data_IF_063851017517
#
_entry.id   IF_063851017517
#
_cell.length_a   1.000
_cell.length_b   1.000
_cell.length_c   1.000
_cell.angle_alpha   90.00
_cell.angle_beta   90.00
_cell.angle_gamma   90.00
#
_symmetry.space_group_name_H-M   'P 1'
#
loop_
_entity.id
_entity.type
_entity.pdbx_description
1 polymer ?
#
# COMPACT_ATOMS: atom_id res chain seq x y z
N UNK A 1 -6.46 1.99 53.84
CA UNK A 1 -7.78 0.99 52.08
C UNK A 1 -6.80 1.41 51.06
N UNK A 2 -5.91 0.79 50.78
CA UNK A 2 -4.97 1.24 49.17
C UNK A 2 -5.99 0.14 48.06
N UNK A 3 -7.05 1.24 47.68
CA UNK A 3 -7.87 0.54 46.34
C UNK A 3 -6.55 0.95 45.05
N UNK A 4 -6.25 -0.38 44.47
CA UNK A 4 -5.95 -1.03 43.92
C UNK A 4 -6.81 -0.45 42.19
N UNK A 5 -6.35 0.19 41.83
CA UNK A 5 -6.91 0.18 40.10
C UNK A 5 -6.26 0.92 39.25
N UNK A 6 -5.12 1.34 39.03
CA UNK A 6 -3.96 1.22 37.83
C UNK A 6 -4.77 0.67 36.54
N UNK A 7 -5.76 1.00 36.04
CA UNK A 7 -6.41 0.66 34.86
C UNK A 7 -5.87 1.13 34.04
N UNK A 8 -4.60 1.39 33.43
CA UNK A 8 -4.16 2.00 32.62
C UNK A 8 -4.92 2.37 30.95
N UNK A 9 -5.64 2.49 30.49
CA UNK A 9 -6.41 2.47 29.39
C UNK A 9 -5.34 2.84 28.46
N UNK A 10 -5.57 1.51 27.27
CA UNK A 10 -4.97 1.38 26.30
C UNK A 10 -5.15 3.15 25.81
N UNK A 11 -4.46 4.16 25.39
CA UNK A 11 -4.31 5.61 25.14
C UNK A 11 -3.57 5.27 23.79
N UNK A 12 -4.34 5.99 22.66
CA UNK A 12 -3.33 6.41 21.76
C UNK A 12 -2.22 7.25 21.83
N UNK A 13 -0.89 6.36 21.07
CA UNK A 13 0.26 7.22 21.73
C UNK A 13 -0.10 8.80 21.05
N UNK A 14 -0.41 9.07 20.08
CA UNK A 14 -0.58 10.17 18.69
C UNK A 14 -1.69 11.42 19.67
N UNK A 15 -2.64 11.02 20.43
CA UNK A 15 -3.32 12.31 20.15
C UNK A 15 -3.85 12.19 21.94
N UNK A 16 -3.47 10.75 22.95
CA UNK A 16 -3.70 10.43 24.88
C UNK A 16 -5.13 10.39 24.61
N UNK A 17 -5.43 10.40 23.74
CA UNK A 17 -7.04 9.99 23.98
C UNK A 17 -6.78 8.27 24.00
N UNK A 18 -8.14 7.91 25.05
CA UNK A 18 -9.08 6.41 25.05
C UNK A 18 -9.77 6.41 23.31
N UNK A 19 -9.85 4.80 22.85
CA UNK A 19 -10.60 5.01 21.79
C UNK A 19 -10.56 3.84 21.98
N UNK A 20 -11.70 3.22 21.26
CA UNK A 20 -12.30 1.81 20.28
C UNK A 20 -11.00 1.39 20.41
N UNK A 21 -10.49 -0.05 21.11
CA UNK A 21 -9.86 -0.63 21.00
C UNK A 21 -10.07 -1.32 19.65
N UNK A 22 -11.17 -1.50 19.32
CA UNK A 22 -10.99 -2.64 17.90
C UNK A 22 -10.29 -1.55 16.28
N UNK A 23 -10.56 -0.64 16.68
CA UNK A 23 -10.00 0.17 15.76
C UNK A 23 -8.36 1.03 16.50
N UNK A 24 -7.82 0.37 17.44
CA UNK A 24 -6.52 0.83 17.94
C UNK A 24 -5.44 -0.29 16.77
N UNK A 25 -4.48 0.34 16.59
CA UNK A 25 -3.27 -0.38 15.82
C UNK A 25 -1.76 -0.44 16.88
N UNK A 26 -1.33 -1.79 17.18
CA UNK A 26 -0.10 -1.79 17.91
C UNK A 26 0.90 -2.37 17.28
N UNK A 27 2.48 -0.94 17.40
CA UNK A 27 3.52 -0.89 16.98
C UNK A 27 4.01 -2.57 17.80
N UNK A 28 4.36 -3.31 16.54
CA UNK A 28 5.31 -4.75 16.88
C UNK A 28 6.60 -4.23 17.41
N UNK A 29 6.98 -3.33 17.40
CA UNK A 29 8.56 -3.30 17.43
C UNK A 29 8.35 -2.42 19.33
N UNK A 30 7.72 -1.51 19.49
CA UNK A 30 7.26 -0.37 20.93
C UNK A 30 6.40 -0.77 21.75
N UNK A 31 5.26 -1.74 21.32
CA UNK A 31 4.03 -2.18 21.54
C UNK A 31 3.19 -0.48 21.74
N UNK A 32 3.13 0.32 21.43
CA UNK A 32 2.35 1.55 21.39
C UNK A 32 1.28 1.41 20.64
N UNK A 33 0.46 2.32 21.09
CA UNK A 33 -1.00 2.35 20.33
C UNK A 33 -1.18 3.05 19.74
N UNK A 34 -2.01 3.32 18.47
CA UNK A 34 -2.72 4.13 17.69
C UNK A 34 -3.94 4.30 17.11
N UNK A 35 -4.43 5.39 17.27
CA UNK A 35 -5.56 4.94 16.35
C UNK A 35 -5.33 5.29 14.49
N UNK A 36 -5.62 4.73 13.48
CA UNK A 36 -5.67 4.64 12.31
C UNK A 36 -5.63 6.24 11.98
N UNK A 37 -7.10 6.56 12.46
CA UNK A 37 -6.94 7.86 11.70
C UNK A 37 -6.17 8.83 12.08
N UNK A 38 -5.36 8.76 13.10
CA UNK A 38 -4.16 9.10 13.74
C UNK A 38 -2.81 9.08 13.06
N UNK A 39 -2.81 7.91 12.45
CA UNK A 39 -1.57 7.62 11.29
C UNK A 39 -1.91 7.74 10.11
N UNK A 40 -2.79 8.23 9.37
CA UNK A 40 -3.77 8.00 8.29
C UNK A 40 -3.48 7.27 7.57
N UNK A 41 -4.07 5.92 7.86
CA UNK A 41 -4.33 4.77 7.45
C UNK A 41 -5.82 3.90 8.10
N UNK A 42 -6.70 4.22 6.85
CA UNK A 42 -7.41 3.25 6.95
C UNK A 42 -7.29 1.95 7.71
N UNK A 43 -7.81 1.27 8.51
CA UNK A 43 -6.96 0.02 9.09
C UNK A 43 -7.43 -1.21 7.64
N UNK A 44 -6.78 -0.83 6.80
CA UNK A 44 -6.45 -2.07 5.96
C UNK A 44 -6.48 -3.86 6.49
N UNK A 45 -6.94 -4.66 5.88
CA UNK A 45 -7.03 -5.76 6.66
C UNK A 45 -5.36 -6.36 6.94
N UNK A 46 -4.32 -6.20 6.01
CA UNK A 46 -3.01 -6.40 5.46
C UNK A 46 -1.91 -5.59 6.74
N UNK A 47 -2.74 -4.71 7.41
CA UNK A 47 -2.08 -3.50 7.88
C UNK A 47 -1.84 -4.41 9.95
N UNK A 48 -2.67 -5.07 10.03
CA UNK A 48 -3.20 -4.92 11.58
C UNK A 48 -1.67 -5.99 11.59
N UNK A 49 -0.78 -7.11 11.04
CA UNK A 49 0.05 -7.99 11.05
C UNK A 49 1.56 -7.12 10.90
N UNK A 50 2.22 -7.22 11.69
CA UNK A 50 3.79 -6.88 11.84
C UNK A 50 3.62 -5.27 11.44
N UNK A 51 2.79 -4.26 11.80
CA UNK A 51 2.96 -2.80 11.74
C UNK A 51 3.81 -2.24 12.57
N UNK A 52 4.73 -1.38 12.02
CA UNK A 52 5.28 -0.65 12.64
C UNK A 52 4.81 1.12 12.45
N UNK A 53 5.46 1.49 13.72
CA UNK A 53 4.89 3.00 13.74
C UNK A 53 6.32 3.71 12.90
N UNK A 54 6.10 5.04 12.88
CA UNK A 54 7.00 6.12 12.13
C UNK A 54 8.40 5.63 13.00
N UNK A 55 8.34 6.06 14.45
CA UNK A 55 9.66 5.81 15.20
C UNK A 55 10.36 4.80 15.20
N UNK A 56 9.77 3.44 14.73
CA UNK A 56 10.22 2.01 14.88
C UNK A 56 9.90 1.28 13.23
N UNK A 57 9.67 2.20 12.35
CA UNK A 57 10.00 1.79 11.32
C UNK A 57 11.06 1.54 10.24
N UNK A 58 11.59 0.78 10.02
CA UNK A 58 12.75 0.24 9.56
C UNK A 58 12.73 0.06 7.85
N UNK A 59 14.14 -0.10 7.12
CA UNK A 59 14.02 0.01 5.68
C UNK A 59 14.01 -1.50 5.52
N UNK A 60 13.10 -2.44 4.70
CA UNK A 60 12.56 -3.34 4.73
C UNK A 60 13.61 -4.23 3.93
N UNK A 61 14.59 -3.35 3.50
CA UNK A 61 15.99 -4.32 2.69
C UNK A 61 17.21 -4.31 3.04
N UNK A 62 17.57 -3.05 3.67
CA UNK A 62 18.49 -3.16 4.57
C UNK A 62 18.63 -3.22 6.12
N UNK A 63 17.65 -2.91 6.61
CA UNK A 63 17.08 -3.07 8.18
C UNK A 63 17.44 -2.14 9.03
N UNK A 64 18.02 -0.83 8.58
CA UNK A 64 18.48 0.51 8.79
C UNK A 64 16.99 0.92 9.33
N UNK A 65 17.16 2.35 10.28
CA UNK A 65 16.67 3.18 10.54
C UNK A 65 17.33 4.76 10.12
N UNK A 66 18.56 4.42 9.78
CA UNK A 66 19.07 6.08 9.33
C UNK A 66 17.48 6.76 8.22
N UNK A 67 17.98 7.94 7.99
CA UNK A 67 17.19 8.95 6.88
C UNK A 67 15.79 8.46 7.22
N UNK A 68 15.24 8.32 8.03
CA UNK A 68 13.18 7.94 8.51
C UNK A 68 12.48 8.85 7.79
N UNK A 69 13.50 9.98 7.81
CA UNK A 69 12.12 11.38 6.89
C UNK A 69 11.96 10.90 5.35
N UNK A 70 12.68 10.18 4.84
CA UNK A 70 12.89 10.29 3.57
C UNK A 70 12.90 8.67 2.90
N UNK A 71 12.13 8.09 3.82
CA UNK A 71 11.93 6.77 3.47
C UNK A 71 10.26 6.65 2.66
N UNK A 72 10.35 5.94 1.17
CA UNK A 72 8.79 5.36 0.69
C UNK A 72 8.41 4.62 1.44
N UNK A 73 7.27 4.73 2.13
CA UNK A 73 5.93 3.71 2.47
C UNK A 73 4.93 3.32 1.28
N UNK A 74 5.06 2.22 1.66
CA UNK A 74 4.00 1.29 1.00
C UNK A 74 2.47 1.27 1.09
N UNK A 75 1.51 1.73 -0.20
CA UNK A 75 0.03 2.70 0.68
C UNK A 75 -0.50 0.87 0.51
N UNK A 76 -0.01 0.14 0.38
CA UNK A 76 -1.19 -1.64 0.35
C UNK A 76 -0.38 -2.28 2.21
N UNK A 77 0.94 -2.04 2.25
CA UNK A 77 1.20 -2.64 3.65
C UNK A 77 1.90 -2.19 4.63
N UNK A 78 2.12 -0.77 4.25
CA UNK A 78 2.82 0.11 5.23
C UNK A 78 4.60 -0.04 5.65
N UNK A 79 4.41 -1.20 4.60
CA UNK A 79 6.08 -1.21 5.00
C UNK A 79 7.12 0.15 4.14
N UNK A 80 8.42 -0.28 5.30
CA UNK A 80 8.79 1.13 4.82
C UNK A 80 10.54 1.06 3.59
N UNK A 81 10.25 1.80 3.19
CA UNK A 81 11.77 1.47 2.01
C UNK A 81 12.74 2.40 1.75
N UNK A 82 13.99 2.76 1.83
CA UNK A 82 15.24 3.90 1.11
C UNK A 82 14.62 3.88 -0.41
N UNK A 83 14.92 5.41 -0.33
CA UNK A 83 14.38 5.64 -2.24
C UNK A 83 15.93 5.07 -3.21
N UNK A 84 17.49 4.65 -2.69
CA UNK A 84 18.28 4.00 -2.69
C UNK A 84 18.35 2.55 -2.95
N UNK A 85 17.67 1.63 -1.44
CA UNK A 85 17.52 0.56 -1.71
C UNK A 85 16.43 0.03 -2.55
N UNK A 86 15.51 0.50 -3.34
CA UNK A 86 14.55 -0.32 -3.73
C UNK A 86 15.25 -0.42 -5.40
N UNK A 87 14.54 -1.42 -5.99
CA UNK A 87 14.99 -1.49 -7.57
C UNK A 87 13.83 -1.03 -8.82
N UNK A 88 14.38 -0.08 -9.69
CA UNK A 88 15.26 0.63 -9.78
C UNK A 88 15.44 1.81 -8.35
N UNK A 89 16.23 2.36 -8.10
CA UNK A 89 16.44 3.15 -7.32
C UNK A 89 15.45 4.36 -7.70
N UNK A 90 14.87 5.03 -6.42
CA UNK A 90 14.29 6.60 -6.69
C UNK A 90 15.22 7.70 -5.94
N UNK A 91 15.15 8.50 -6.71
CA UNK A 91 15.84 9.68 -6.35
C UNK A 91 14.95 10.23 -5.22
N UNK A 92 13.78 10.63 -5.19
CA UNK A 92 12.49 10.95 -4.14
C UNK A 92 12.02 10.32 -4.16
N UNK A 93 10.68 10.43 -2.57
CA UNK A 93 9.75 10.39 -2.50
C UNK A 93 8.84 10.86 -3.51
N UNK A 94 7.93 9.77 -3.62
CA UNK A 94 6.94 10.08 -4.91
C UNK A 94 5.62 11.00 -4.36
N UNK A 95 4.93 11.97 -4.58
CA UNK A 95 3.80 12.76 -3.87
C UNK A 95 2.92 12.45 -3.93
N UNK A 96 2.56 11.44 -4.39
CA UNK A 96 1.33 10.73 -4.55
C UNK A 96 1.53 9.32 -5.02
N UNK A 97 0.98 8.09 -4.14
CA UNK A 97 1.27 6.95 -4.99
C UNK A 97 2.29 5.92 -5.26
N UNK A 98 2.77 5.25 -4.30
CA UNK A 98 3.72 4.23 -4.11
C UNK A 98 3.40 2.62 -3.59
N UNK A 99 3.50 1.60 -4.45
CA UNK A 99 3.93 0.03 -3.51
C UNK A 99 4.99 -0.14 -4.10
N UNK A 100 5.19 -1.31 -3.17
CA UNK A 100 6.49 -1.84 -2.86
C UNK A 100 6.44 -3.11 -3.86
N UNK A 101 7.51 -3.69 -4.56
CA UNK A 101 7.53 -4.90 -5.26
C UNK A 101 6.30 -5.96 -4.91
N UNK A 102 6.23 -6.30 -3.51
CA UNK A 102 5.39 -7.28 -3.52
C UNK A 102 4.13 -7.25 -3.11
N UNK A 103 3.58 -6.10 -3.43
CA UNK A 103 1.78 -5.50 -3.27
C UNK A 103 1.85 -4.96 -4.41
N UNK A 104 2.56 -4.89 -5.49
CA UNK A 104 1.95 -4.51 -6.73
C UNK A 104 1.68 -5.62 -7.43
N UNK A 105 0.51 -5.53 -7.83
CA UNK A 105 -0.51 -6.42 -8.62
C UNK A 105 -1.59 -5.95 -9.69
N UNK A 106 -1.48 -5.97 -11.32
CA UNK A 106 -2.52 -5.26 -12.02
C UNK A 106 -3.54 -5.64 -11.33
N UNK A 107 -4.49 -4.63 -11.60
CA UNK A 107 -6.16 -5.16 -10.78
C UNK A 107 -6.78 -5.49 -12.12
N UNK A 108 -6.69 -5.49 -13.39
CA UNK A 108 -7.11 -6.19 -14.65
C UNK A 108 -6.62 -7.64 -14.87
N UNK A 109 -5.24 -7.62 -14.43
CA UNK A 109 -4.73 -9.66 -15.26
C UNK A 109 -3.91 -9.86 -14.35
N UNK A 110 -4.03 -9.40 -12.75
CA UNK A 110 -3.24 -10.20 -11.87
C UNK A 110 -1.69 -10.33 -11.63
N UNK A 111 -0.77 -9.33 -13.52
CA UNK A 111 0.32 -9.84 -12.99
C UNK A 111 1.06 -8.62 -12.24
N UNK A 112 2.17 -9.51 -11.87
CA UNK A 112 2.93 -8.76 -10.86
C UNK A 112 4.01 -8.12 -11.08
N UNK A 113 4.65 -7.80 -12.79
CA UNK A 113 5.92 -7.23 -13.28
C UNK A 113 4.85 -5.95 -14.19
N UNK A 114 5.21 -5.05 -14.21
CA UNK A 114 4.77 -4.00 -15.26
C UNK A 114 4.60 -4.58 -16.99
N UNK A 115 5.55 -5.66 -17.13
CA UNK A 115 5.57 -6.15 -18.67
C UNK A 115 7.17 -6.97 -18.60
N UNK A 116 6.54 -7.68 -19.80
CA UNK A 116 8.08 -8.01 -20.24
C UNK A 116 9.58 -7.29 -21.07
N UNK A 117 9.39 -6.38 -21.16
CA UNK A 117 10.02 -5.28 -21.93
C UNK A 117 10.45 -4.33 -21.09
N UNK A 118 11.99 -3.86 -21.49
CA UNK A 118 12.81 -3.14 -20.95
C UNK A 118 12.35 -1.82 -20.67
N UNK A 119 11.72 -1.50 -22.00
CA UNK A 119 10.64 0.41 -21.21
C UNK A 119 9.60 -0.13 -20.47
N UNK A 120 9.24 -1.26 -20.06
CA UNK A 120 7.65 -1.56 -19.64
C UNK A 120 7.58 -1.25 -18.05
N UNK A 121 6.55 -0.35 -17.74
CA UNK A 121 6.37 0.59 -16.80
C UNK A 121 5.40 0.30 -15.65
N UNK A 122 4.88 0.92 -14.67
CA UNK A 122 4.04 0.78 -14.30
C UNK A 122 3.00 1.72 -14.34
N UNK A 123 1.08 1.91 -14.14
CA UNK A 123 0.64 2.96 -14.73
C UNK A 123 -0.23 2.64 -13.02
N UNK A 124 -1.08 4.21 -12.86
CA UNK A 124 -2.34 4.42 -12.04
C UNK A 124 -1.68 3.70 -11.02
N UNK A 125 -0.71 4.39 -10.04
CA UNK A 125 0.22 4.04 -8.74
C UNK A 125 0.44 2.90 -8.67
N UNK A 126 0.72 2.29 -9.62
CA UNK A 126 1.37 1.11 -9.75
C UNK A 126 0.22 -0.14 -9.39
N UNK A 127 -0.98 0.31 -10.38
CA UNK A 127 -2.12 -0.69 -10.19
C UNK A 127 -2.63 -1.38 -11.68
N UNK A 128 -1.68 -0.74 -12.45
CA UNK A 128 -2.23 -1.24 -13.82
C UNK A 128 -0.80 -1.53 -14.64
N UNK A 129 -0.59 -2.65 -15.39
CA UNK A 129 0.85 -3.27 -16.16
C UNK A 129 0.63 -2.46 -17.49
N UNK A 130 2.22 -2.32 -17.98
CA UNK A 130 2.27 -1.64 -19.13
C UNK A 130 1.02 -1.88 -20.09
N UNK A 131 1.01 -3.32 -20.73
CA UNK A 131 -0.32 -4.19 -21.44
C UNK A 131 -1.69 -3.67 -21.34
N UNK A 132 -1.81 -3.88 -20.18
CA UNK A 132 -3.37 -3.27 -19.73
C UNK A 132 -3.84 -1.92 -19.98
N UNK A 133 -2.48 -0.81 -19.50
CA UNK A 133 -2.72 0.43 -19.96
C UNK A 133 -2.87 0.77 -21.43
N UNK A 134 -1.78 0.25 -22.40
CA UNK A 134 -1.91 0.66 -23.85
C UNK A 134 -3.31 -0.20 -24.02
N UNK A 135 -4.03 -1.04 -23.78
CA UNK A 135 -5.29 -1.39 -24.26
C UNK A 135 -6.82 -0.74 -23.71
N UNK A 136 -6.29 -0.09 -22.57
CA UNK A 136 -7.76 1.07 -21.91
C UNK A 136 -7.56 1.69 -22.82
N UNK A 137 -5.85 2.31 -22.93
CA UNK A 137 -6.03 3.89 -24.11
C UNK A 137 -6.44 3.96 -25.55
N UNK A 138 -6.56 2.40 -26.10
CA UNK A 138 -7.01 2.20 -27.33
C UNK A 138 -8.45 1.73 -27.44
N UNK A 139 -9.18 2.48 -26.28
CA UNK A 139 -10.73 2.06 -26.21
C UNK A 139 -10.93 0.21 -26.10
N UNK A 140 -10.06 -0.17 -25.80
CA UNK A 140 -10.12 -1.88 -25.36
C UNK A 140 -10.10 -2.23 -24.23
N UNK A 141 -11.18 -1.36 -23.85
CA UNK A 141 -11.50 -1.32 -22.08
C UNK A 141 -13.31 -1.29 -21.71
N UNK A 142 -13.35 -2.42 -20.76
CA UNK A 142 -15.13 -2.20 -20.20
C UNK A 142 -15.25 -1.14 -20.12
N UNK A 143 -16.46 -0.71 -20.63
CA UNK A 143 -17.28 1.11 -20.28
C UNK A 143 -17.86 0.92 -18.89
N UNK A 144 -18.07 0.10 -18.32
CA UNK A 144 -18.35 0.05 -16.81
C UNK A 144 -17.52 0.24 -15.64
N UNK A 145 -16.40 -1.24 -15.37
CA UNK A 145 -15.25 -1.26 -14.68
C UNK A 145 -14.14 -0.61 -15.33
N UNK A 146 -14.00 -0.36 -16.36
CA UNK A 146 -12.54 0.32 -17.18
C UNK A 146 -11.30 -0.58 -17.20
N UNK A 147 -11.46 -1.88 -17.17
CA UNK A 147 -10.23 -3.33 -17.03
C UNK A 147 -10.43 -3.33 -18.47
N UNK A 148 -8.72 -3.51 -19.25
CA UNK A 148 -8.53 -3.92 -20.53
C UNK A 148 -8.86 -5.39 -20.66
N UNK A 149 -9.57 -5.19 -21.92
CA UNK A 149 -9.93 -6.70 -22.36
C UNK A 149 -8.22 -7.43 -22.91
N UNK A 150 -8.15 -8.74 -22.24
CA UNK A 150 -7.34 -9.55 -22.61
C UNK A 150 -7.24 -10.35 -24.24
N UNK A 151 -6.69 -9.86 -25.14
CA UNK A 151 -6.65 -10.85 -25.96
C UNK A 151 -7.70 -9.91 -27.62
N UNK A 152 -7.24 -9.96 -28.92
CA UNK A 152 -7.80 -9.37 -29.52
C UNK A 152 -9.05 -10.13 -29.79
N UNK A 153 -10.46 -9.74 -29.02
CA UNK A 153 -11.76 -10.14 -29.62
C UNK A 153 -11.76 -9.38 -30.78
N UNK A 154 -11.45 -9.85 -31.91
CA UNK A 154 -11.67 -8.53 -33.15
C UNK A 154 -13.39 -8.86 -33.54
N UNK A 155 -14.25 -9.10 -32.66
CA UNK A 155 -15.83 -9.20 -33.07
C UNK A 155 -16.36 -9.23 -31.42
N UNK A 156 -17.14 -8.46 -31.52
CA UNK A 156 -18.19 -7.46 -30.61
C UNK A 156 -17.62 -7.49 -28.56
N UNK A 157 -17.59 -6.37 -28.09
CA UNK A 157 -17.33 -6.10 -26.71
C UNK A 157 -18.20 -4.81 -26.32
N UNK A 158 -18.61 -5.84 -25.56
CA UNK A 158 -19.42 -5.06 -24.16
C UNK A 158 -19.53 -5.44 -22.95
N UNK A 159 -19.09 -5.46 -21.71
CA UNK A 159 -18.90 -6.30 -20.91
C UNK A 159 -18.63 -5.96 -19.40
N UNK A 160 -19.81 -6.07 -18.66
CA UNK A 160 -19.59 -6.62 -17.12
C UNK A 160 -20.95 -7.47 -16.78
N UNK A 161 -21.07 -8.03 -16.17
CA UNK A 161 -21.35 -7.78 -14.84
C UNK A 161 -20.28 -7.97 -13.30
N UNK A 162 -19.03 -8.29 -13.98
CA UNK A 162 -18.16 -8.53 -13.15
C UNK A 162 -16.64 -8.73 -14.25
N UNK A 163 -16.95 -7.78 -15.71
CA UNK A 163 -16.41 -8.18 -16.63
C UNK A 163 -16.83 -9.31 -17.80
N UNK A 164 -17.55 -10.14 -17.16
CA UNK A 164 -18.27 -11.31 -17.41
C UNK A 164 -17.45 -12.32 -19.04
#
# INVERSE_FOLDING_TARGET
VETNSALSGVVCYSCNALGNVANLVMCSMCGKHHHGACIGNSLQPGLRAGWQCAECRICQLCRQCEDTNRMLVCDSCDKAYHPYCVKPAMSSVPKVGWKCKRCRLCSDCGARTPGGGLSSRWHSNYTVCDSCYQQRNKGFSCPVCHKAYRAAALREMVRCSQCQ
#
